data_IF_714844546634
#
_entry.id   IF_714844546634
#
_cell.length_a   1.000
_cell.length_b   1.000
_cell.length_c   1.000
_cell.angle_alpha   90.00
_cell.angle_beta   90.00
_cell.angle_gamma   90.00
#
_symmetry.space_group_name_H-M   'P 1'
#
loop_
_entity.id
_entity.type
_entity.pdbx_description
1 polymer ?
#
# COMPACT_ATOMS: atom_id res chain seq x y z
N UNK A 1 -24.96 -63.02 37.03
CA UNK A 1 -25.07 -62.02 38.30
C UNK A 1 -24.62 -61.01 37.96
N UNK A 2 -25.60 -59.91 38.25
CA UNK A 2 -26.22 -58.82 37.89
C UNK A 2 -24.26 -57.57 38.63
N UNK A 3 -23.68 -56.52 38.11
CA UNK A 3 -24.32 -55.48 38.23
C UNK A 3 -23.97 -54.28 37.20
N UNK A 4 -24.60 -53.42 36.60
CA UNK A 4 -24.98 -51.96 37.03
C UNK A 4 -24.01 -50.53 37.03
N UNK A 5 -24.70 -49.74 36.25
CA UNK A 5 -23.85 -49.00 35.13
C UNK A 5 -23.85 -47.73 36.25
N UNK A 6 -22.83 -46.79 36.20
CA UNK A 6 -22.72 -45.53 36.35
C UNK A 6 -22.10 -44.55 35.61
N UNK A 7 -23.00 -43.68 35.33
CA UNK A 7 -22.42 -42.44 34.26
C UNK A 7 -21.13 -41.88 34.62
N UNK A 8 -20.56 -41.29 33.44
CA UNK A 8 -19.58 -40.59 33.35
C UNK A 8 -19.80 -38.77 33.02
N UNK A 9 -20.08 -37.88 33.39
CA UNK A 9 -19.74 -36.85 33.55
C UNK A 9 -19.06 -36.21 32.83
N UNK A 10 -18.89 -35.40 31.87
CA UNK A 10 -18.08 -34.79 31.34
C UNK A 10 -17.72 -33.41 32.20
N UNK A 11 -16.48 -33.05 32.65
CA UNK A 11 -15.70 -32.04 33.47
C UNK A 11 -16.09 -30.75 32.91
N UNK A 12 -16.68 -30.00 33.08
CA UNK A 12 -16.79 -28.85 32.76
C UNK A 12 -15.62 -27.99 33.06
N UNK A 13 -14.57 -27.33 31.75
CA UNK A 13 -13.39 -26.78 32.32
C UNK A 13 -13.66 -25.22 31.96
N UNK A 14 -14.28 -24.46 32.50
CA UNK A 14 -14.68 -22.82 32.14
C UNK A 14 -13.00 -22.21 33.39
N UNK A 15 -11.63 -22.35 32.60
CA UNK A 15 -11.02 -21.36 33.66
C UNK A 15 -9.49 -20.88 32.98
N UNK A 16 -9.47 -21.00 31.37
CA UNK A 16 -8.65 -20.48 30.34
C UNK A 16 -9.34 -19.96 29.55
N UNK A 17 -10.21 -19.05 29.45
CA UNK A 17 -10.25 -17.99 28.89
C UNK A 17 -10.15 -16.30 29.89
N UNK A 18 -10.66 -16.65 30.56
CA UNK A 18 -10.56 -15.39 31.96
C UNK A 18 -9.29 -14.66 32.17
N UNK A 19 -7.87 -14.92 31.20
CA UNK A 19 -6.66 -14.21 31.78
C UNK A 19 -5.88 -13.58 30.51
N UNK A 20 -7.33 -13.87 29.36
CA UNK A 20 -6.91 -12.67 28.37
C UNK A 20 -7.67 -11.64 28.56
N UNK A 21 -8.93 -11.25 28.85
CA UNK A 21 -9.42 -10.24 28.65
C UNK A 21 -8.98 -8.91 29.97
N UNK A 22 -8.03 -9.46 30.45
CA UNK A 22 -7.37 -8.45 31.63
C UNK A 22 -6.09 -7.71 30.93
N UNK A 23 -6.10 -7.40 29.57
CA UNK A 23 -4.66 -7.12 29.17
C UNK A 23 -4.68 -6.06 28.00
N UNK A 24 -6.45 -6.01 27.34
CA UNK A 24 -6.31 -5.48 26.30
C UNK A 24 -7.52 -4.39 26.36
N UNK A 25 -6.94 -2.95 25.97
CA UNK A 25 -8.02 -2.11 26.19
C UNK A 25 -8.73 -1.69 25.25
N UNK A 26 -10.12 -1.14 24.72
CA UNK A 26 -10.98 -1.19 23.84
C UNK A 26 -11.13 -0.19 23.78
N UNK A 27 -10.92 0.79 23.22
CA UNK A 27 -12.19 1.98 22.41
C UNK A 27 -13.04 1.08 21.09
N UNK A 28 -14.59 1.28 21.35
CA UNK A 28 -15.58 1.13 20.75
C UNK A 28 -16.29 2.19 19.59
N UNK A 29 -16.74 1.65 18.04
CA UNK A 29 -17.77 2.26 17.21
C UNK A 29 -17.07 1.93 15.60
N UNK A 30 -17.68 1.50 14.77
CA UNK A 30 -18.87 0.81 14.84
C UNK A 30 -18.12 -1.01 14.90
N UNK A 31 -18.86 -1.59 16.35
CA UNK A 31 -17.72 -2.99 16.31
C UNK A 31 -17.87 -3.91 15.18
N UNK A 32 -17.05 -4.20 14.85
CA UNK A 32 -16.46 -5.69 14.23
C UNK A 32 -17.20 -6.63 15.03
N UNK A 33 -17.86 -8.26 14.49
CA UNK A 33 -18.20 -9.53 15.45
C UNK A 33 -16.98 -9.50 16.67
N UNK A 34 -17.85 -9.61 17.89
CA UNK A 34 -16.74 -9.93 19.18
C UNK A 34 -15.82 -11.21 18.79
N UNK A 35 -16.71 -12.34 17.90
CA UNK A 35 -15.62 -13.49 17.56
C UNK A 35 -14.73 -13.08 16.51
N UNK A 36 -14.84 -12.23 16.27
CA UNK A 36 -13.63 -11.53 14.85
C UNK A 36 -12.81 -10.97 16.10
N UNK A 37 -13.01 -9.80 16.91
CA UNK A 37 -12.09 -9.49 17.69
C UNK A 37 -11.17 -10.18 18.93
N UNK A 38 -12.10 -11.27 19.37
CA UNK A 38 -11.19 -12.56 19.57
C UNK A 38 -10.06 -13.27 19.16
N UNK A 39 -10.64 -13.76 18.02
CA UNK A 39 -10.08 -14.36 16.98
C UNK A 39 -8.47 -13.20 16.49
N UNK A 40 -8.22 -11.81 16.39
CA UNK A 40 -7.67 -11.03 15.69
C UNK A 40 -6.35 -10.88 17.48
N UNK A 41 -6.99 -10.82 18.94
CA UNK A 41 -6.90 -10.85 19.88
C UNK A 41 -5.85 -11.65 20.10
N UNK A 42 -6.30 -13.05 19.88
CA UNK A 42 -5.34 -14.28 20.04
C UNK A 42 -4.23 -14.99 19.08
N UNK A 43 -4.41 -14.46 17.81
CA UNK A 43 -3.37 -14.25 16.78
C UNK A 43 -2.12 -13.38 17.23
N UNK A 44 -2.65 -12.20 17.51
CA UNK A 44 -1.62 -11.01 18.17
C UNK A 44 -0.98 -11.57 19.42
N UNK A 45 -1.40 -12.12 19.96
CA UNK A 45 -0.99 -12.67 21.19
C UNK A 45 -0.21 -13.72 21.13
N UNK A 46 -0.53 -14.76 20.02
CA UNK A 46 0.63 -15.96 19.86
C UNK A 46 1.55 -15.37 19.15
N UNK A 47 1.23 -14.64 18.25
CA UNK A 47 2.63 -13.90 17.16
C UNK A 47 3.64 -13.55 18.06
N UNK A 48 2.65 -12.26 19.18
CA UNK A 48 3.97 -12.28 20.03
C UNK A 48 4.56 -12.96 20.83
N UNK A 49 3.89 -14.28 21.39
CA UNK A 49 4.86 -15.24 21.85
C UNK A 49 5.54 -15.92 21.32
N UNK A 50 5.28 -16.50 20.00
CA UNK A 50 6.13 -16.85 19.11
C UNK A 50 7.28 -16.53 18.80
N UNK A 51 6.94 -14.90 18.59
CA UNK A 51 8.27 -14.35 17.53
C UNK A 51 8.94 -13.67 19.19
N UNK A 52 8.58 -13.89 20.30
CA UNK A 52 9.08 -13.45 21.72
C UNK A 52 9.36 -11.84 22.00
N UNK A 53 8.09 -11.32 20.95
CA UNK A 53 8.32 -9.60 21.21
C UNK A 53 8.09 -9.33 22.26
N UNK A 54 9.01 -8.36 23.16
CA UNK A 54 8.62 -7.71 24.54
C UNK A 54 7.25 -6.56 24.35
N UNK A 55 7.27 -6.37 23.44
CA UNK A 55 5.80 -5.83 22.85
C UNK A 55 5.69 -5.40 21.80
N UNK A 56 4.01 -5.85 21.23
CA UNK A 56 3.67 -5.55 20.03
C UNK A 56 2.20 -4.91 20.04
N UNK A 57 2.06 -3.98 19.46
CA UNK A 57 0.96 -3.06 19.34
C UNK A 57 0.31 -3.28 17.53
N UNK A 58 -1.21 -3.32 17.01
CA UNK A 58 -1.79 -3.75 16.06
C UNK A 58 -2.90 -2.90 15.94
N UNK A 59 -3.22 -2.33 14.76
CA UNK A 59 -4.61 -1.72 14.18
C UNK A 59 -4.78 -2.53 13.08
N UNK A 60 -6.66 -2.69 12.98
CA UNK A 60 -7.27 -2.57 11.46
C UNK A 60 -7.52 -1.42 11.60
N UNK A 61 -7.91 -1.39 10.12
CA UNK A 61 -8.77 0.24 9.42
C UNK A 61 -9.93 -0.27 8.61
N UNK A 62 -11.11 0.19 8.57
CA UNK A 62 -11.91 -0.20 7.92
C UNK A 62 -12.44 1.28 7.65
N UNK A 63 -13.11 1.32 6.21
CA UNK A 63 -14.09 2.88 5.51
C UNK A 63 -13.46 4.01 6.51
N UNK A 64 -11.80 4.08 6.64
CA UNK A 64 -11.28 5.55 6.92
C UNK A 64 -11.31 5.44 8.24
N UNK A 65 -11.49 4.06 9.08
CA UNK A 65 -11.75 4.46 10.76
C UNK A 65 -11.21 3.05 11.51
N UNK A 66 -10.86 3.11 12.26
CA UNK A 66 -9.94 2.24 13.73
C UNK A 66 -11.09 1.44 13.39
N UNK A 67 -11.30 0.09 13.38
CA UNK A 67 -11.74 -1.40 13.26
C UNK A 67 -11.70 -2.02 14.55
N UNK A 68 -10.12 -2.15 14.73
CA UNK A 68 -9.81 -2.88 16.16
C UNK A 68 -8.39 -2.52 16.02
N UNK A 69 -7.70 -2.52 17.45
CA UNK A 69 -6.78 -2.30 17.96
C UNK A 69 -6.61 -3.17 19.37
N UNK A 70 -5.59 -3.63 19.49
CA UNK A 70 -4.76 -4.66 20.72
C UNK A 70 -3.35 -4.24 20.71
N UNK A 71 -3.04 -4.30 21.87
CA UNK A 71 -1.26 -4.47 22.25
C UNK A 71 -1.20 -5.42 23.18
N UNK A 72 -0.31 -6.41 23.43
CA UNK A 72 0.34 -7.66 24.01
C UNK A 72 1.68 -7.37 24.64
N UNK A 73 1.86 -7.39 26.03
CA UNK A 73 3.34 -7.52 26.57
C UNK A 73 3.47 -6.07 26.90
N UNK A 74 4.72 -5.81 27.37
CA UNK A 74 4.85 -4.46 27.85
C UNK A 74 6.37 -3.57 27.65
N UNK A 75 6.24 -2.71 27.68
CA UNK A 75 7.58 -1.91 26.52
C UNK A 75 8.74 -2.04 27.11
N UNK A 76 9.03 -2.68 28.25
CA UNK A 76 10.15 -3.21 28.63
C UNK A 76 10.20 -4.80 29.03
N UNK A 77 9.59 -5.13 28.18
CA UNK A 77 9.58 -7.22 28.41
C UNK A 77 9.27 -7.49 29.34
N UNK A 78 9.57 -6.72 30.46
CA UNK A 78 9.08 -7.29 31.77
C UNK A 78 7.48 -8.09 32.23
N UNK A 79 7.57 -9.08 33.19
CA UNK A 79 6.44 -9.52 33.72
C UNK A 79 5.99 -8.19 35.03
N UNK A 80 4.87 -7.40 34.86
CA UNK A 80 4.86 -6.13 35.98
C UNK A 80 5.24 -5.01 35.04
N UNK A 81 5.81 -5.06 34.06
CA UNK A 81 6.13 -3.52 33.43
C UNK A 81 5.35 -2.85 32.61
N UNK A 82 5.57 -1.87 32.40
CA UNK A 82 4.39 -0.90 31.91
C UNK A 82 4.05 -1.49 30.64
N UNK A 83 2.73 -1.95 30.34
CA UNK A 83 1.73 -2.31 29.56
C UNK A 83 2.24 -1.54 28.07
N UNK A 84 1.99 -2.24 26.86
CA UNK A 84 1.59 -1.57 25.83
C UNK A 84 0.62 -0.89 25.70
N UNK A 85 0.22 -0.46 24.62
CA UNK A 85 -1.01 0.30 24.75
C UNK A 85 -1.19 0.54 23.31
N UNK A 86 -2.70 1.49 22.60
CA UNK A 86 -2.70 1.49 21.26
C UNK A 86 -2.10 3.05 21.33
N UNK A 87 -1.93 4.01 22.06
CA UNK A 87 -0.97 5.05 21.73
C UNK A 87 1.00 4.91 22.33
N UNK A 88 0.91 3.92 22.93
CA UNK A 88 2.51 3.59 22.87
C UNK A 88 3.23 3.70 21.33
N UNK A 89 4.27 4.81 21.82
CA UNK A 89 5.34 4.87 20.40
C UNK A 89 6.22 4.20 19.94
N UNK A 90 6.73 3.53 18.73
CA UNK A 90 7.73 2.89 18.30
C UNK A 90 8.11 3.47 17.04
N UNK A 91 9.11 2.96 16.92
CA UNK A 91 10.58 3.60 15.73
C UNK A 91 9.69 2.86 14.46
N UNK A 92 8.73 3.39 13.55
CA UNK A 92 8.56 2.85 12.43
C UNK A 92 9.26 2.59 11.35
N UNK A 93 10.50 2.93 11.46
CA UNK A 93 11.17 2.39 10.08
C UNK A 93 10.91 2.60 8.84
N UNK A 94 11.33 2.19 7.92
CA UNK A 94 10.97 2.62 6.39
C UNK A 94 9.43 2.91 6.22
N UNK A 95 8.48 3.00 6.84
CA UNK A 95 7.43 3.52 7.09
C UNK A 95 7.64 5.07 6.62
N UNK A 96 8.38 5.36 7.24
CA UNK A 96 8.41 7.15 7.38
C UNK A 96 8.78 7.28 5.56
N UNK A 97 9.35 6.53 4.62
CA UNK A 97 9.36 6.76 3.43
C UNK A 97 8.09 7.47 2.42
N UNK A 98 6.98 6.30 3.13
CA UNK A 98 5.72 6.70 2.59
C UNK A 98 5.28 8.58 2.73
N UNK A 99 5.77 9.18 3.87
CA UNK A 99 5.41 10.21 3.78
C UNK A 99 6.36 11.31 3.55
N UNK A 100 7.36 10.63 3.10
CA UNK A 100 8.39 11.72 1.99
C UNK A 100 8.29 11.39 0.76
N UNK A 101 7.50 10.51 0.27
CA UNK A 101 6.92 10.39 -0.97
C UNK A 101 5.76 10.46 -1.42
N UNK A 102 5.03 11.22 -0.22
CA UNK A 102 3.30 11.90 -0.93
C UNK A 102 4.12 13.29 -0.57
N UNK A 103 4.84 13.70 0.14
CA UNK A 103 5.27 15.30 0.43
C UNK A 103 6.25 15.37 -1.08
N UNK A 104 6.84 14.48 -1.79
CA UNK A 104 7.28 14.69 -2.59
C UNK A 104 6.25 14.91 -3.73
N UNK A 105 5.46 13.93 -3.96
CA UNK A 105 3.93 13.75 -4.86
C UNK A 105 3.33 14.74 -4.84
N UNK A 106 3.23 16.16 -3.65
CA UNK A 106 2.32 17.23 -3.23
C UNK A 106 3.12 18.12 -4.22
N UNK A 107 4.69 18.31 -4.24
CA UNK A 107 5.51 19.05 -5.30
C UNK A 107 5.31 19.02 -7.05
N UNK A 108 5.00 17.81 -6.63
CA UNK A 108 4.79 17.42 -8.39
C UNK A 108 3.15 17.63 -8.79
N UNK A 109 2.28 17.81 -7.96
CA UNK A 109 0.84 18.00 -8.09
C UNK A 109 0.67 19.96 -8.03
N UNK A 110 1.44 20.55 -7.22
CA UNK A 110 1.43 21.86 -7.28
C UNK A 110 2.27 22.43 -8.69
N UNK A 111 3.08 21.21 -9.61
CA UNK A 111 3.63 22.07 -10.67
C UNK A 111 5.18 22.15 -10.32
N UNK A 112 5.13 22.25 -8.94
CA UNK A 112 6.91 22.75 -8.70
C UNK A 112 7.83 21.99 -8.95
N UNK A 113 7.93 20.10 -9.76
CA UNK A 113 8.84 19.63 -10.20
C UNK A 113 7.78 18.28 -11.05
N UNK A 114 8.90 18.09 -12.25
CA UNK A 114 8.09 16.90 -12.84
C UNK A 114 9.13 15.69 -12.27
N UNK A 115 8.29 14.35 -12.49
CA UNK A 115 8.64 13.04 -12.40
C UNK A 115 10.06 12.28 -13.07
N UNK A 116 9.94 12.96 -14.12
CA UNK A 116 11.19 12.79 -15.12
C UNK A 116 12.27 13.61 -14.67
N UNK A 117 12.17 15.17 -13.98
CA UNK A 117 13.71 15.69 -13.72
C UNK A 117 14.49 14.77 -13.21
N UNK A 118 15.84 15.36 -13.33
CA UNK A 118 16.98 15.08 -12.89
C UNK A 118 16.96 15.31 -11.54
N UNK A 119 17.34 14.30 -10.72
CA UNK A 119 17.64 14.68 -8.96
C UNK A 119 18.75 16.38 -8.82
N UNK A 120 19.43 16.36 -9.90
CA UNK A 120 20.63 17.28 -9.55
C UNK A 120 20.13 18.43 -9.43
N UNK A 121 19.30 18.71 -10.92
CA UNK A 121 18.40 19.77 -11.20
C UNK A 121 17.82 20.74 -9.79
N UNK A 122 17.30 19.79 -8.98
CA UNK A 122 16.47 20.22 -8.16
C UNK A 122 17.80 20.13 -6.43
N UNK A 123 18.46 19.32 -6.54
CA UNK A 123 19.80 19.24 -5.32
C UNK A 123 21.15 19.52 -5.82
N UNK A 124 21.64 20.58 -6.23
CA UNK A 124 22.30 20.64 -6.93
C UNK A 124 23.80 20.15 -6.04
N UNK A 125 24.98 19.47 -6.73
CA UNK A 125 26.10 18.94 -5.77
C UNK A 125 25.80 17.40 -5.31
N UNK A 126 24.09 16.51 -5.57
CA UNK A 126 24.26 15.31 -4.51
C UNK A 126 24.90 14.78 -5.58
N UNK A 127 25.43 14.31 -6.48
CA UNK A 127 26.25 13.62 -7.45
C UNK A 127 24.95 12.28 -7.91
N UNK A 128 23.72 12.85 -7.79
CA UNK A 128 23.20 11.79 -7.97
C UNK A 128 22.08 11.77 -9.03
N UNK A 129 22.16 13.31 -10.38
CA UNK A 129 21.81 13.16 -11.32
C UNK A 129 21.85 12.77 -12.48
N UNK A 130 22.37 11.25 -12.18
CA UNK A 130 21.71 10.17 -12.84
C UNK A 130 20.48 9.55 -13.34
N UNK A 131 20.05 9.90 -12.02
CA UNK A 131 18.49 9.17 -11.86
C UNK A 131 17.58 10.31 -11.58
N UNK A 132 16.30 10.27 -12.61
CA UNK A 132 15.35 10.80 -11.38
C UNK A 132 14.24 10.92 -10.44
N UNK A 133 13.77 11.86 -10.21
CA UNK A 133 13.30 11.94 -9.00
C UNK A 133 11.97 10.33 -8.85
N UNK A 134 11.08 10.13 -9.90
CA UNK A 134 10.85 9.16 -10.00
C UNK A 134 11.59 7.50 -9.71
N UNK A 135 12.62 7.62 -10.17
CA UNK A 135 13.53 6.92 -10.25
C UNK A 135 13.88 6.46 -8.66
N UNK A 136 14.12 7.34 -7.60
CA UNK A 136 14.26 7.52 -6.63
C UNK A 136 13.32 7.21 -5.75
N UNK A 137 12.05 7.69 -6.26
CA UNK A 137 10.86 7.16 -5.38
C UNK A 137 10.73 5.38 -5.48
N UNK A 138 11.38 5.04 -6.35
CA UNK A 138 10.41 3.70 -6.92
C UNK A 138 11.97 2.72 -6.52
N UNK A 139 12.93 3.34 -6.12
CA UNK A 139 14.08 2.34 -5.97
C UNK A 139 14.55 1.66 -7.27
N UNK A 140 14.12 2.36 -8.20
CA UNK A 140 14.78 2.03 -9.48
C UNK A 140 16.37 2.93 -10.04
N UNK A 141 16.81 3.75 -9.33
CA UNK A 141 18.17 4.98 -9.98
C UNK A 141 18.99 3.63 -9.27
N UNK A 142 18.87 2.77 -8.53
CA UNK A 142 20.43 2.51 -8.77
C UNK A 142 21.37 2.73 -7.86
N UNK A 143 20.69 3.82 -7.23
CA UNK A 143 21.91 4.70 -5.88
C UNK A 143 22.43 3.92 -4.97
N UNK A 144 23.08 3.53 -4.34
CA UNK A 144 23.53 2.95 -3.45
C UNK A 144 22.78 2.53 -2.01
N UNK A 145 22.50 1.19 -1.71
CA UNK A 145 21.63 1.15 -0.52
C UNK A 145 22.08 2.31 0.82
N UNK A 146 23.24 2.08 1.33
CA UNK A 146 23.77 2.99 2.67
C UNK A 146 24.54 3.69 2.41
N UNK A 147 25.12 4.70 3.48
CA UNK A 147 26.22 5.44 3.54
C UNK A 147 27.49 4.69 3.68
N UNK A 148 28.78 5.67 3.09
CA UNK A 148 30.26 4.90 3.18
C UNK A 148 30.63 4.84 4.49
N UNK A 149 29.79 4.71 5.93
CA UNK A 149 30.42 4.68 7.15
C UNK A 149 30.04 4.32 7.63
N UNK A 150 29.65 4.48 9.46
CA UNK A 150 29.31 3.10 10.25
C UNK A 150 28.08 3.00 10.15
N UNK A 151 27.29 2.19 10.58
CA UNK A 151 25.86 1.68 10.34
C UNK A 151 25.15 2.88 11.07
N UNK A 152 24.35 3.79 10.09
CA UNK A 152 23.85 4.61 10.37
C UNK A 152 22.89 4.72 11.19
N UNK A 153 21.95 3.12 11.27
CA UNK A 153 20.96 3.02 12.13
C UNK A 153 21.32 3.25 13.64
N UNK A 154 22.76 2.93 14.09
CA UNK A 154 23.24 2.60 14.95
C UNK A 154 24.25 3.69 15.63
N UNK A 155 24.76 4.81 14.69
CA UNK A 155 25.54 6.00 14.71
C UNK A 155 24.55 7.20 14.24
N UNK A 156 24.98 8.17 15.20
CA UNK A 156 24.90 9.46 15.06
C UNK A 156 24.90 9.87 13.68
N UNK A 157 23.57 10.39 12.79
CA UNK A 157 23.78 10.90 11.79
C UNK A 157 24.13 12.26 11.19
N UNK A 158 25.22 12.55 10.28
CA UNK A 158 25.54 13.85 10.20
C UNK A 158 24.77 14.74 8.96
N UNK A 159 25.20 15.91 8.76
CA UNK A 159 24.30 16.78 7.75
C UNK A 159 24.49 16.46 5.93
N UNK A 160 23.47 17.10 5.32
CA UNK A 160 23.48 16.96 4.09
C UNK A 160 24.61 17.00 3.31
N UNK A 161 25.62 17.92 3.69
CA UNK A 161 26.99 18.42 3.24
C UNK A 161 27.78 17.19 3.34
N UNK A 162 27.76 16.79 4.60
CA UNK A 162 28.55 15.08 5.03
C UNK A 162 28.40 13.98 3.82
N UNK A 163 26.89 13.76 4.02
CA UNK A 163 26.54 12.75 3.23
C UNK A 163 26.65 12.72 1.67
N UNK A 164 26.57 13.93 1.03
CA UNK A 164 26.37 14.36 -0.60
C UNK A 164 28.23 14.18 -0.88
N UNK A 165 29.04 14.75 0.17
CA UNK A 165 30.45 14.71 -0.40
C UNK A 165 30.95 13.48 0.13
N UNK A 166 30.65 12.75 0.84
CA UNK A 166 30.91 11.14 0.75
C UNK A 166 30.85 10.48 -0.47
N UNK A 167 31.45 9.53 -1.20
CA UNK A 167 31.14 9.09 -2.20
C UNK A 167 30.42 8.00 -2.50
N UNK A 168 29.26 8.54 -2.30
CA UNK A 168 28.00 7.74 -2.59
C UNK A 168 27.79 7.93 -4.02
N UNK A 169 27.30 6.34 -4.35
CA UNK A 169 28.13 6.27 -6.05
C UNK A 169 26.65 5.55 -5.83
N UNK A 170 26.27 5.66 -7.54
CA UNK A 170 25.38 4.84 -8.44
C UNK A 170 26.04 3.64 -8.79
N UNK A 171 25.26 2.39 -8.44
CA UNK A 171 25.78 0.71 -8.42
C UNK A 171 25.25 -0.01 -9.54
N UNK A 172 24.29 0.38 -10.17
CA UNK A 172 23.73 0.19 -11.86
C UNK A 172 23.10 1.48 -12.06
N UNK A 173 22.87 1.52 -13.71
CA UNK A 173 22.56 2.00 -14.56
C UNK A 173 21.08 2.27 -13.74
N UNK A 174 20.87 3.78 -13.66
CA UNK A 174 19.49 4.03 -13.33
C UNK A 174 18.17 3.43 -14.51
N UNK A 175 17.16 3.02 -13.94
CA UNK A 175 16.07 2.69 -14.14
C UNK A 175 16.20 0.82 -14.90
N UNK A 176 17.51 0.44 -14.43
CA UNK A 176 17.47 -0.81 -15.26
C UNK A 176 17.31 -1.92 -14.24
N UNK A 177 17.38 -2.06 -12.87
CA UNK A 177 16.44 -2.64 -12.13
C UNK A 177 16.32 -2.26 -10.55
N UNK A 178 15.29 -2.70 -9.36
CA UNK A 178 14.70 -2.73 -8.71
C UNK A 178 16.25 -3.02 -7.77
N UNK A 179 17.14 -1.70 -6.83
CA UNK A 179 17.99 -1.79 -6.10
C UNK A 179 17.53 -0.65 -4.99
N UNK A 180 16.58 -1.08 -3.72
CA UNK A 180 16.74 -0.66 -2.50
C UNK A 180 17.72 0.42 -2.12
N UNK A 181 17.17 1.55 -1.81
CA UNK A 181 18.24 2.36 -1.54
C UNK A 181 17.76 3.68 -0.22
N UNK A 182 18.20 3.87 0.99
CA UNK A 182 18.24 4.73 1.91
C UNK A 182 18.48 5.88 1.69
N UNK A 183 19.75 6.02 0.91
CA UNK A 183 20.29 7.22 0.62
C UNK A 183 18.67 8.02 -0.71
N UNK A 184 19.00 7.21 -1.44
CA UNK A 184 17.95 8.05 -2.37
C UNK A 184 16.96 8.61 -1.48
N UNK A 185 16.08 8.05 -0.28
CA UNK A 185 14.58 8.40 0.78
C UNK A 185 15.52 9.49 1.42
N UNK A 186 17.01 9.83 1.85
CA UNK A 186 17.27 10.97 2.70
C UNK A 186 17.67 12.10 1.67
N UNK A 187 18.43 11.52 0.17
CA UNK A 187 18.06 12.60 -0.36
C UNK A 187 16.63 13.36 -1.05
N UNK A 188 16.11 12.45 -1.52
CA UNK A 188 14.06 12.90 -1.27
C UNK A 188 13.80 14.12 -0.11
N UNK A 189 14.24 13.60 0.88
CA UNK A 189 13.71 14.18 2.59
C UNK A 189 14.91 15.55 2.23
N UNK A 190 16.19 15.87 1.71
CA UNK A 190 16.79 17.24 0.97
C UNK A 190 16.17 17.74 0.18
N UNK A 191 15.41 17.08 -1.02
CA UNK A 191 14.60 17.71 -1.68
C UNK A 191 13.31 18.75 -1.18
N UNK A 192 12.67 17.99 -0.66
CA UNK A 192 11.33 18.30 0.24
C UNK A 192 11.72 19.96 0.59
N UNK A 193 12.88 19.29 1.81
CA UNK A 193 13.54 20.51 2.80
C UNK A 193 13.92 21.85 1.70
N UNK A 194 14.73 21.75 0.54
CA UNK A 194 15.25 22.89 0.17
C UNK A 194 14.24 23.46 -1.24
N UNK A 195 13.00 22.61 -1.68
CA UNK A 195 11.66 23.26 -2.22
C UNK A 195 11.43 24.01 -1.20
N UNK A 196 11.13 23.89 -0.06
CA UNK A 196 10.36 24.64 1.03
C UNK A 196 10.72 25.51 1.69
N UNK A 197 12.45 25.66 1.56
CA UNK A 197 13.00 26.68 2.66
C UNK A 197 12.87 26.28 3.87
N UNK A 198 12.65 24.79 4.66
CA UNK A 198 12.63 24.49 5.91
C UNK A 198 12.99 23.00 6.12
N UNK A 199 13.30 22.92 7.25
CA UNK A 199 13.55 21.27 7.30
C UNK A 199 12.37 20.19 6.54
N UNK A 200 12.63 19.05 6.53
CA UNK A 200 11.65 18.13 5.46
C UNK A 200 10.65 17.66 6.22
N UNK A 201 10.99 17.92 7.79
CA UNK A 201 9.98 17.27 9.29
C UNK A 201 8.82 18.02 9.12
N UNK A 202 9.39 19.71 9.48
CA UNK A 202 8.17 20.39 9.20
C UNK A 202 7.22 20.43 8.10
N UNK A 203 7.73 20.12 6.57
CA UNK A 203 6.81 20.08 5.67
C UNK A 203 5.77 18.83 6.17
N UNK A 204 6.45 17.58 6.39
CA UNK A 204 5.78 16.39 6.53
C UNK A 204 4.50 16.96 7.62
N UNK A 205 5.27 17.17 9.14
CA UNK A 205 4.24 17.69 10.02
C UNK A 205 3.18 18.92 9.63
N UNK A 206 3.15 19.76 9.30
CA UNK A 206 2.39 20.92 8.53
C UNK A 206 1.71 20.29 7.33
N UNK A 207 1.71 19.79 6.77
CA UNK A 207 1.32 19.29 5.09
C UNK A 207 0.52 18.21 5.49
N UNK A 208 0.98 17.08 6.22
CA UNK A 208 0.37 16.03 6.32
C UNK A 208 0.19 15.32 7.40
N UNK A 209 0.76 15.13 8.76
CA UNK A 209 0.05 14.78 10.06
C UNK A 209 -0.31 15.78 10.90
N UNK A 210 -0.46 17.20 10.67
CA UNK A 210 -1.69 17.92 10.86
C UNK A 210 -2.58 17.79 10.73
N UNK A 211 -3.52 17.44 9.57
CA UNK A 211 -4.54 17.75 8.95
C UNK A 211 -4.85 16.70 8.98
N UNK A 212 -4.14 15.30 9.04
CA UNK A 212 -4.48 14.14 9.33
C UNK A 212 -4.49 14.06 11.06
N UNK A 213 -4.87 14.99 11.76
CA UNK A 213 -4.83 14.23 13.38
C UNK A 213 -3.55 13.26 13.84
N UNK A 214 -2.45 13.12 12.93
CA UNK A 214 -1.42 12.56 13.64
C UNK A 214 -0.73 13.18 14.08
N UNK A 215 -0.73 13.46 15.93
CA UNK A 215 -0.54 14.19 16.53
C UNK A 215 0.80 13.33 17.41
N UNK A 216 1.13 12.26 17.69
CA UNK A 216 1.68 10.93 18.16
C UNK A 216 2.98 10.77 16.95
N UNK A 217 2.77 11.55 16.20
CA UNK A 217 4.36 11.26 15.04
C UNK A 217 5.47 11.87 15.16
N UNK A 218 6.48 11.12 15.43
CA UNK A 218 7.07 12.30 16.11
C UNK A 218 8.56 11.62 15.44
N UNK A 219 9.67 12.77 15.01
CA UNK A 219 11.21 12.39 14.76
C UNK A 219 12.12 11.68 15.88
N UNK A 220 11.59 11.59 16.91
CA UNK A 220 12.34 10.98 18.35
C UNK A 220 10.92 10.69 19.37
N UNK A 221 11.33 9.76 20.10
CA UNK A 221 10.47 9.29 20.96
C UNK A 221 10.03 10.70 22.13
N UNK A 222 8.31 10.47 22.10
CA UNK A 222 8.20 11.66 23.23
C UNK A 222 6.84 11.12 23.86
N UNK A 223 6.77 11.21 24.92
CA UNK A 223 5.42 10.99 26.34
C UNK A 223 5.59 9.33 26.25
N UNK A 224 4.42 8.29 26.22
CA UNK A 224 4.49 6.83 26.43
C UNK A 224 5.62 6.07 24.55
N UNK A 225 6.54 5.90 25.00
CA UNK A 225 7.54 5.30 23.92
C UNK A 225 8.16 3.75 24.29
N UNK A 226 8.26 3.17 23.66
CA UNK A 226 8.27 1.56 24.08
C UNK A 226 10.59 1.83 23.63
N UNK A 227 11.04 1.48 24.53
CA UNK A 227 12.81 1.58 24.45
C UNK A 227 12.96 -0.06 23.57
N UNK A 228 13.53 0.56 22.29
CA UNK A 228 13.96 -0.23 21.42
C UNK A 228 15.47 -1.53 22.33
N UNK A 229 14.85 -3.09 21.85
CA UNK A 229 15.58 -4.18 22.57
C UNK A 229 15.60 -5.31 21.36
N UNK A 230 16.78 -5.59 22.05
CA UNK A 230 17.37 -6.81 21.26
C UNK A 230 16.90 -7.97 22.06
N UNK A 231 16.27 -9.25 21.53
CA UNK A 231 16.11 -10.58 22.35
C UNK A 231 16.60 -11.63 22.38
N UNK A 232 17.87 -11.76 22.97
CA UNK A 232 19.12 -13.15 22.88
C UNK A 232 18.08 -13.94 22.53
N UNK A 233 18.82 -15.14 21.03
CA UNK A 233 18.22 -15.79 20.66
C UNK A 233 17.73 -17.10 21.06
N UNK A 234 18.62 -17.57 22.20
CA UNK A 234 18.53 -18.58 23.20
C UNK A 234 18.48 -18.74 24.29
N UNK A 235 18.31 -17.48 25.06
CA UNK A 235 18.23 -17.03 26.86
C UNK A 235 17.31 -16.41 27.46
N UNK A 236 16.18 -15.86 26.42
CA UNK A 236 15.39 -14.66 26.56
C UNK A 236 15.97 -13.63 27.23
N UNK A 237 16.91 -13.34 27.26
CA UNK A 237 17.82 -12.13 27.64
C UNK A 237 17.40 -10.84 27.05
N UNK A 238 17.06 -9.62 28.00
CA UNK A 238 17.26 -8.80 26.81
C UNK A 238 18.37 -8.06 26.87
N UNK A 239 18.61 -6.75 25.47
CA UNK A 239 19.78 -6.22 25.73
C UNK A 239 19.04 -4.73 24.96
N UNK A 240 18.89 -3.94 25.66
CA UNK A 240 18.91 -2.25 25.21
C UNK A 240 19.57 -2.13 23.50
N UNK A 241 18.57 -1.72 22.86
CA UNK A 241 19.45 -1.23 21.23
C UNK A 241 18.97 0.51 21.84
N UNK A 242 20.69 1.54 21.75
CA UNK A 242 20.28 2.42 22.19
C UNK A 242 19.69 3.56 20.44
N UNK A 243 18.39 4.09 20.68
CA UNK A 243 18.15 5.49 20.27
C UNK A 243 19.54 6.30 19.20
N UNK A 244 19.35 6.89 18.24
CA UNK A 244 20.46 7.96 17.71
C UNK A 244 19.63 8.76 16.33
N UNK A 245 19.40 10.41 16.95
CA UNK A 245 19.11 10.73 15.46
C UNK A 245 20.19 10.41 14.75
N UNK A 246 19.54 10.71 13.46
CA UNK A 246 20.09 9.61 12.13
C UNK A 246 20.43 10.87 11.03
N UNK A 247 19.62 11.99 11.52
CA UNK A 247 20.56 13.33 10.63
C UNK A 247 20.14 13.40 9.42
N UNK A 248 21.06 13.78 8.31
CA UNK A 248 20.65 13.27 6.78
C UNK A 248 20.03 12.23 6.58
N UNK A 249 19.90 11.07 7.13
CA UNK A 249 19.50 9.78 7.04
C UNK A 249 18.06 9.67 7.85
N UNK A 250 17.62 10.61 8.31
CA UNK A 250 15.90 11.04 9.39
C UNK A 250 15.10 10.43 7.76
N UNK A 251 15.01 11.12 6.57
CA UNK A 251 13.82 10.88 5.81
C UNK A 251 13.51 9.02 5.73
N UNK A 252 15.04 8.59 5.52
CA UNK A 252 14.74 7.14 5.34
C UNK A 252 14.01 6.00 6.30
N UNK A 253 14.02 6.68 7.40
CA UNK A 253 13.16 5.46 8.61
C UNK A 253 13.16 6.11 9.88
N UNK A 254 13.53 7.62 9.89
CA UNK A 254 13.70 8.15 11.56
C UNK A 254 12.54 7.83 12.42
N UNK A 255 11.07 8.59 12.06
CA UNK A 255 9.96 8.41 12.48
C UNK A 255 9.59 7.71 13.42
N UNK A 256 9.29 8.16 14.51
CA UNK A 256 7.99 7.62 15.62
C UNK A 256 6.39 7.75 15.76
N UNK A 257 5.69 6.55 15.75
CA UNK A 257 4.47 6.60 15.78
C UNK A 257 3.95 5.77 16.58
N UNK A 258 2.26 6.44 17.09
CA UNK A 258 1.56 5.36 17.47
C UNK A 258 0.78 4.70 16.46
N UNK A 259 -0.03 3.08 16.87
CA UNK A 259 -0.88 2.14 15.79
C UNK A 259 -2.07 3.35 15.77
N UNK A 260 -2.30 4.25 16.73
CA UNK A 260 -3.76 5.10 16.36
C UNK A 260 -3.15 5.90 15.23
N UNK A 261 -2.16 6.60 15.27
CA UNK A 261 -1.68 7.29 14.09
C UNK A 261 -1.20 7.03 12.90
N UNK A 262 -1.14 5.59 12.65
CA UNK A 262 -0.37 4.77 11.52
C UNK A 262 -1.82 4.37 11.06
N UNK A 263 -2.56 4.02 12.08
CA UNK A 263 -4.26 3.69 11.41
C UNK A 263 -4.84 4.70 10.66
N UNK A 264 -4.84 6.13 11.09
CA UNK A 264 -5.00 7.39 10.09
C UNK A 264 -4.25 7.29 8.85
N UNK A 265 -3.35 6.84 8.97
CA UNK A 265 -2.06 7.08 8.01
C UNK A 265 -2.33 5.41 6.58
N UNK A 266 -3.16 4.53 7.64
CA UNK A 266 -3.54 3.68 6.59
C UNK A 266 -4.82 3.97 6.13
N UNK A 267 -5.90 4.47 6.75
CA UNK A 267 -6.99 5.23 6.43
C UNK A 267 -6.68 6.08 4.75
N UNK A 268 -5.96 7.17 5.27
CA UNK A 268 -5.49 7.89 3.74
C UNK A 268 -4.63 6.74 2.66
N UNK A 269 -3.92 5.79 3.30
CA UNK A 269 -3.28 4.81 1.85
C UNK A 269 -4.57 4.05 1.26
N UNK A 270 -5.81 4.00 2.38
CA UNK A 270 -7.31 3.63 1.57
C UNK A 270 -7.78 3.75 0.78
N UNK A 271 -7.57 5.10 0.51
CA UNK A 271 -8.15 6.25 -0.03
C UNK A 271 -8.84 7.22 0.58
N UNK A 272 -9.33 7.41 2.09
CA UNK A 272 -9.77 8.45 2.62
C UNK A 272 -8.44 9.40 2.82
N UNK A 273 -8.23 10.23 1.66
CA UNK A 273 -7.02 10.98 1.47
C UNK A 273 -6.96 12.24 2.96
N UNK A 274 -8.05 12.66 3.03
CA UNK A 274 -8.37 13.91 3.87
C UNK A 274 -8.05 15.08 2.84
N UNK A 275 -8.45 15.12 1.71
CA UNK A 275 -7.64 16.16 0.86
C UNK A 275 -6.11 16.84 0.94
N UNK A 276 -5.75 15.71 1.75
CA UNK A 276 -3.94 16.09 1.69
C UNK A 276 -3.42 15.42 0.38
N UNK A 277 -3.89 14.53 -0.25
CA UNK A 277 -3.45 14.30 -1.84
C UNK A 277 -4.41 13.93 -2.67
N UNK A 278 -4.37 13.94 -4.26
CA UNK A 278 -5.73 13.40 -5.04
C UNK A 278 -5.69 11.80 -4.89
N UNK A 279 -7.08 11.02 -4.66
CA UNK A 279 -7.14 9.87 -5.33
C UNK A 279 -6.30 9.23 -6.06
N UNK A 280 -6.28 9.90 -7.33
CA UNK A 280 -5.64 9.31 -8.58
C UNK A 280 -4.19 9.22 -8.43
N UNK A 281 -3.27 10.63 -8.17
CA UNK A 281 -2.07 10.34 -7.34
C UNK A 281 -1.84 9.60 -6.39
N UNK A 282 -2.75 9.04 -5.69
CA UNK A 282 -2.76 8.26 -4.63
C UNK A 282 -2.21 6.56 -5.23
N UNK A 283 -3.50 6.64 -6.09
CA UNK A 283 -3.41 5.13 -7.40
C UNK A 283 -2.56 5.06 -7.69
N UNK A 284 -1.71 6.15 -8.64
CA UNK A 284 -0.12 6.51 -9.18
C UNK A 284 0.44 6.26 -8.51
N UNK A 285 0.68 6.33 -7.02
CA UNK A 285 1.52 5.89 -6.39
C UNK A 285 1.95 3.89 -5.81
N UNK A 286 0.63 3.72 -6.64
CA UNK A 286 0.61 2.14 -6.04
C UNK A 286 0.63 1.73 -7.64
N UNK A 287 1.06 2.23 -8.90
CA UNK A 287 1.45 1.72 -9.62
C UNK A 287 2.83 0.66 -9.52
N UNK A 288 3.11 -0.68 -10.06
CA UNK A 288 4.42 -1.00 -10.11
C UNK A 288 5.22 -0.39 -11.05
N UNK A 289 6.21 0.47 -10.74
CA UNK A 289 7.30 1.25 -11.73
C UNK A 289 8.71 0.65 -11.16
N UNK A 290 8.83 -0.35 -10.42
CA UNK A 290 10.41 -1.35 -10.49
C UNK A 290 9.93 -2.74 -9.84
N UNK A 291 10.02 -3.68 -10.50
CA UNK A 291 9.81 -5.04 -9.90
C UNK A 291 11.08 -5.59 -9.19
N UNK A 292 10.39 -6.06 -8.13
CA UNK A 292 11.60 -7.11 -7.64
C UNK A 292 11.70 -8.76 -8.47
N UNK A 293 12.84 -8.53 -9.25
CA UNK A 293 13.67 -9.73 -10.14
C UNK A 293 13.85 -10.25 -9.04
N UNK A 294 13.73 -11.65 -8.29
CA UNK A 294 14.72 -12.32 -7.55
C UNK A 294 14.74 -13.96 -8.81
N UNK A 295 15.49 -14.06 -9.31
CA UNK A 295 15.89 -15.26 -9.97
C UNK A 295 14.82 -16.73 -9.22
N UNK A 296 14.13 -17.02 -10.49
CA UNK A 296 13.54 -18.63 -9.98
C UNK A 296 12.23 -18.22 -9.11
N UNK A 297 11.78 -16.85 -8.62
CA UNK A 297 10.64 -16.46 -8.23
C UNK A 297 9.53 -15.84 -8.66
N UNK A 298 8.18 -16.26 -8.73
CA UNK A 298 7.33 -15.46 -9.44
C UNK A 298 7.31 -14.01 -8.63
N UNK A 299 7.22 -13.07 -9.53
CA UNK A 299 7.32 -11.64 -9.85
C UNK A 299 5.29 -11.32 -8.57
N UNK A 300 6.02 -11.53 -7.29
CA UNK A 300 4.87 -10.90 -6.20
C UNK A 300 4.92 -9.67 -5.88
N UNK A 301 5.80 -8.85 -5.68
CA UNK A 301 6.51 -7.67 -5.39
C UNK A 301 6.83 -6.38 -6.10
N UNK A 302 7.04 -5.43 -6.22
CA UNK A 302 7.13 -4.44 -6.43
C UNK A 302 7.07 -3.18 -6.00
N UNK A 303 7.64 -2.28 -6.38
CA UNK A 303 7.96 -0.63 -5.65
C UNK A 303 7.01 0.22 -6.53
N UNK A 304 5.97 0.98 -6.30
CA UNK A 304 5.58 2.05 -7.02
C UNK A 304 6.28 3.15 -6.20
N UNK A 305 5.60 4.95 -6.25
CA UNK A 305 6.18 5.75 -5.75
C UNK A 305 6.22 6.07 -4.42
N UNK A 306 7.42 5.40 -3.67
CA UNK A 306 7.71 5.14 -2.33
C UNK A 306 6.70 4.35 -1.50
N UNK A 307 6.31 3.70 -2.23
CA UNK A 307 5.06 2.05 -1.93
C UNK A 307 5.76 0.67 -1.99
N UNK A 308 5.60 -0.09 -1.22
CA UNK A 308 5.83 -1.95 -1.21
C UNK A 308 4.54 -1.75 -1.75
N UNK A 309 4.46 -2.68 -2.97
CA UNK A 309 3.02 -3.25 -3.90
C UNK A 309 2.99 -4.78 -3.54
N UNK A 310 2.52 -5.34 -3.29
CA UNK A 310 2.62 -6.86 -3.16
C UNK A 310 1.12 -7.06 -4.21
N UNK A 311 1.39 -8.70 -4.95
CA UNK A 311 0.48 -9.58 -5.78
C UNK A 311 0.56 -10.88 -5.25
N UNK A 312 -0.75 -10.87 -4.59
CA UNK A 312 -0.90 -12.30 -3.91
C UNK A 312 -2.01 -12.88 -4.65
N UNK A 313 -1.56 -14.23 -5.50
CA UNK A 313 -2.71 -14.51 -5.99
C UNK A 313 -4.13 -13.62 -7.34
N UNK A 314 -3.15 -12.74 -7.71
CA UNK A 314 -3.89 -11.54 -8.19
C UNK A 314 -4.57 -10.45 -7.45
N UNK A 315 -4.61 -10.72 -6.06
CA UNK A 315 -4.97 -9.48 -5.07
C UNK A 315 -3.79 -8.63 -4.85
N UNK A 316 -4.24 -7.13 -5.00
CA UNK A 316 -3.08 -5.99 -4.88
C UNK A 316 -3.07 -5.49 -3.61
N UNK A 317 -1.91 -5.42 -2.83
CA UNK A 317 -1.69 -4.93 -1.40
C UNK A 317 -0.49 -3.67 -1.60
N UNK A 318 -0.70 -2.49 -0.93
CA UNK A 318 0.40 -1.55 -0.72
C UNK A 318 0.49 -1.08 0.50
N UNK A 319 1.78 -0.80 0.94
CA UNK A 319 1.96 -0.43 1.83
C UNK A 319 3.75 -0.90 2.40
N UNK A 320 4.37 -0.12 3.43
CA UNK A 320 5.74 -0.52 3.40
C UNK A 320 5.97 -1.28 4.55
N UNK A 321 6.44 -2.25 4.90
CA UNK A 321 8.03 -3.05 6.19
C UNK A 321 8.95 -1.67 6.53
N UNK A 322 9.09 -1.98 8.09
CA UNK A 322 9.66 -1.18 8.69
C UNK A 322 10.76 -1.52 9.97
N UNK A 323 12.46 -1.54 9.93
CA UNK A 323 12.91 -2.08 10.71
C UNK A 323 14.13 -1.21 10.98
N UNK A 324 13.99 -1.16 12.53
CA UNK A 324 15.39 -0.28 12.71
C UNK A 324 16.15 -1.08 13.99
N UNK A 325 17.12 -0.64 14.56
CA UNK A 325 17.22 -1.63 15.62
C UNK A 325 16.89 -1.31 16.98
N UNK A 326 15.61 -2.56 17.46
CA UNK A 326 15.40 -2.87 18.40
C UNK A 326 13.79 -2.52 18.17
N UNK A 327 13.46 -2.45 17.00
CA UNK A 327 11.87 -2.07 16.25
C UNK A 327 11.76 -2.74 14.89
N UNK A 328 10.55 -3.14 14.75
CA UNK A 328 9.81 -3.55 13.77
C UNK A 328 8.27 -3.20 13.69
N UNK A 329 8.39 -2.98 11.72
CA UNK A 329 7.19 -2.72 12.06
C UNK A 329 6.59 -2.83 10.38
N UNK A 330 5.05 -2.98 10.19
CA UNK A 330 4.66 -3.16 9.14
C UNK A 330 3.15 -2.39 8.83
N UNK A 331 3.09 -1.78 7.41
CA UNK A 331 1.59 -1.02 7.12
C UNK A 331 1.70 -1.77 5.98
N UNK A 332 0.05 -2.35 5.92
CA UNK A 332 -0.30 -2.67 4.53
C UNK A 332 -1.98 -2.71 4.30
N UNK A 333 -2.16 -2.43 3.57
CA UNK A 333 -3.57 -1.94 2.79
C UNK A 333 -3.84 -2.63 1.54
N UNK A 334 -5.22 -3.53 1.82
CA UNK A 334 -5.80 -4.19 0.28
C UNK A 334 -6.63 -2.66 -0.39
N UNK A 335 -5.81 -3.24 -1.13
CA UNK A 335 -5.46 -1.62 -2.52
C UNK A 335 -7.36 -1.69 -3.20
N UNK A 336 -8.32 -3.12 -3.59
CA UNK A 336 -9.56 -2.65 -3.84
C UNK A 336 -10.60 -2.08 -2.50
N UNK A 337 -9.97 -2.58 -1.67
CA UNK A 337 -11.38 -2.44 -0.31
C UNK A 337 -10.85 -1.25 0.61
N UNK A 338 -9.55 -0.74 0.62
CA UNK A 338 -8.74 0.03 1.51
C UNK A 338 -8.98 -0.27 2.76
N UNK A 339 -9.13 -1.47 3.29
CA UNK A 339 -8.86 -2.45 4.32
C UNK A 339 -7.52 -2.45 4.72
N UNK A 340 -6.71 -1.58 6.06
CA UNK A 340 -5.47 -1.39 6.27
C UNK A 340 -5.16 -2.50 7.63
N UNK A 341 -4.45 -2.48 7.77
CA UNK A 341 -3.36 -3.32 9.22
C UNK A 341 -2.05 -2.70 9.09
N UNK A 342 -1.60 -2.09 10.58
CA UNK A 342 -0.66 -1.72 11.36
C UNK A 342 0.14 -2.67 12.64
N UNK A 343 1.38 -3.50 12.01
CA UNK A 343 1.76 -3.88 13.46
C UNK A 343 3.06 -2.70 13.63
N UNK A 344 3.62 -2.69 15.24
CA UNK A 344 4.42 -2.27 15.63
C UNK A 344 5.19 -3.14 16.56
N UNK A 345 6.35 -2.95 16.61
CA UNK A 345 7.21 -4.07 17.50
C UNK A 345 8.43 -3.15 18.37
N UNK A 346 8.77 -3.44 19.59
CA UNK A 346 10.27 -3.05 19.80
C UNK A 346 11.16 -4.70 20.09
N UNK A 347 11.02 -4.88 18.81
CA UNK A 347 12.20 -6.27 18.64
C UNK A 347 12.47 -6.01 17.13
N UNK A 348 14.29 -5.83 17.23
CA UNK A 348 14.79 -6.39 16.10
C UNK A 348 14.28 -7.52 15.32
N UNK A 349 14.09 -8.75 15.23
CA UNK A 349 13.17 -9.76 14.65
C UNK A 349 11.69 -10.21 15.57
N UNK A 350 11.27 -11.43 14.80
CA UNK A 350 10.30 -12.11 15.47
C UNK A 350 9.01 -11.64 15.13
N UNK A 351 8.74 -10.76 13.72
CA UNK A 351 7.75 -10.22 13.58
C UNK A 351 6.56 -11.30 12.69
N UNK A 352 7.35 -12.13 12.13
CA UNK A 352 6.41 -13.07 11.56
C UNK A 352 6.00 -12.88 10.12
N UNK A 353 4.62 -13.25 9.92
CA UNK A 353 3.76 -13.40 9.37
C UNK A 353 2.36 -12.37 9.71
N UNK A 354 2.79 -11.87 10.91
CA UNK A 354 1.48 -11.18 11.57
C UNK A 354 0.90 -10.21 10.79
N UNK A 355 1.52 -9.42 10.03
CA UNK A 355 1.00 -8.22 9.40
C UNK A 355 0.05 -8.79 8.01
N UNK A 356 0.38 -9.63 7.46
CA UNK A 356 -0.69 -10.54 6.45
C UNK A 356 -1.70 -11.40 7.21
N UNK A 357 -1.16 -12.00 8.11
CA UNK A 357 -2.62 -13.23 8.78
C UNK A 357 -3.21 -12.07 9.38
N UNK A 358 -3.35 -11.25 10.12
CA UNK A 358 -4.45 -10.19 10.83
C UNK A 358 -5.43 -9.76 9.52
N UNK A 359 -4.85 -9.13 8.76
CA UNK A 359 -5.26 -8.37 7.73
C UNK A 359 -6.27 -9.78 6.81
N UNK A 360 -5.93 -11.22 6.11
CA UNK A 360 -6.01 -11.70 5.88
C UNK A 360 -7.43 -12.69 6.36
N UNK A 361 -7.25 -12.42 8.27
CA UNK A 361 -7.91 -13.01 8.89
C UNK A 361 -9.70 -12.20 9.38
N UNK A 362 -8.71 -10.51 9.10
CA UNK A 362 -9.93 -9.31 9.12
C UNK A 362 -10.78 -9.84 8.12
N UNK A 363 -10.49 -9.96 6.45
CA UNK A 363 -11.28 -9.86 5.61
C UNK A 363 -12.13 -11.09 5.55
N UNK A 364 -11.46 -12.02 5.73
CA UNK A 364 -12.15 -13.95 5.87
C UNK A 364 -13.61 -14.08 6.68
N UNK A 365 -13.01 -12.86 8.26
CA UNK A 365 -13.60 -12.62 9.02
C UNK A 365 -15.26 -11.93 8.86
N UNK A 366 -15.03 -10.43 8.72
CA UNK A 366 -15.43 -9.79 7.87
C UNK A 366 -16.23 -9.41 6.52
N UNK A 367 -16.23 -9.77 5.63
CA UNK A 367 -16.24 -9.94 4.19
C UNK A 367 -17.52 -8.74 3.94
N UNK A 368 -16.97 -8.23 3.00
CA UNK A 368 -18.44 -6.94 2.88
C UNK A 368 -19.40 -7.68 2.27
N UNK A 369 -20.46 -7.15 2.51
CA UNK A 369 -21.48 -7.71 2.01
C UNK A 369 -21.72 -6.55 0.77
N UNK A 370 -21.85 -7.12 -0.67
CA UNK A 370 -22.33 -6.51 -1.66
C UNK A 370 -23.62 -5.66 -1.86
N UNK A 371 -23.78 -4.89 -2.45
CA UNK A 371 -24.78 -4.01 -2.53
C UNK A 371 -25.72 -4.71 -3.12
N UNK A 372 -27.05 -4.73 -2.55
CA UNK A 372 -28.42 -5.57 -3.53
C UNK A 372 -28.43 -4.74 -4.99
N UNK A 373 -28.65 -5.38 -5.84
CA UNK A 373 -28.72 -4.97 -7.06
C UNK A 373 -29.68 -4.38 -7.37
N UNK A 374 -29.77 -3.78 -8.01
CA UNK A 374 -31.19 -2.57 -8.33
C UNK A 374 -31.41 -2.13 -9.89
N UNK A 375 -32.30 -2.28 -11.09
CA UNK A 375 -32.41 -2.13 -12.11
C UNK A 375 -32.81 -0.53 -12.73
N UNK A 376 -31.33 0.15 -12.73
CA UNK A 376 -31.05 1.75 -13.25
C UNK A 376 -30.52 1.56 -14.49
N UNK A 377 -30.87 0.58 -15.12
CA UNK A 377 -30.48 0.78 -16.56
C UNK A 377 -31.04 2.23 -17.20
N UNK A 378 -30.50 2.53 -18.54
CA UNK A 378 -30.65 3.74 -19.05
C UNK A 378 -31.21 2.75 -20.73
N UNK A 379 -32.14 2.49 -21.15
CA UNK A 379 -32.80 2.08 -22.16
C UNK A 379 -32.36 2.15 -24.02
N UNK A 380 -31.54 3.56 -23.68
CA UNK A 380 -31.07 4.04 -24.54
C UNK A 380 -29.34 3.26 -25.02
N UNK A 381 -28.61 2.77 -24.10
CA UNK A 381 -27.60 2.11 -24.21
C UNK A 381 -27.98 0.64 -24.98
N UNK A 382 -29.71 0.23 -25.31
CA UNK A 382 -29.39 -0.94 -25.82
C UNK A 382 -28.91 -1.19 -27.57
N UNK A 383 -28.49 -0.10 -27.75
CA UNK A 383 -27.64 0.28 -29.00
C UNK A 383 -26.12 -0.38 -29.24
N UNK A 384 -25.61 -0.11 -28.09
CA UNK A 384 -24.22 -0.63 -28.15
C UNK A 384 -24.09 -1.64 -27.45
N UNK A 385 -25.22 -2.33 -26.71
CA UNK A 385 -25.10 -3.95 -25.79
C UNK A 385 -24.69 -4.66 -27.06
N UNK A 386 -24.47 -6.06 -26.81
CA UNK A 386 -25.12 -7.52 -27.39
C UNK A 386 -23.72 -7.77 -27.94
N UNK A 387 -23.75 -8.56 -29.07
CA UNK A 387 -22.25 -8.83 -29.71
C UNK A 387 -21.84 -7.76 -30.89
N UNK A 388 -20.30 -8.31 -30.81
CA UNK A 388 -19.85 -7.52 -31.45
C UNK A 388 -18.65 -7.68 -32.38
N UNK A 389 -18.12 -7.30 -33.04
CA UNK A 389 -16.99 -8.70 -33.94
C UNK A 389 -15.99 -7.45 -34.71
N UNK A 390 -14.65 -7.88 -34.33
CA UNK A 390 -13.58 -7.41 -34.56
C UNK A 390 -13.10 -8.37 -35.61
N UNK A 391 -13.36 -8.40 -37.16
CA UNK A 391 -13.04 -9.07 -37.97
C UNK A 391 -13.95 -10.54 -37.66
N UNK A 392 -13.42 -11.74 -37.61
CA UNK A 392 -14.21 -12.55 -37.18
C UNK A 392 -14.09 -13.02 -35.80
N UNK A 393 -13.60 -12.16 -34.62
CA UNK A 393 -12.98 -12.08 -33.38
C UNK A 393 -14.54 -11.38 -32.60
N UNK A 394 -15.21 -12.44 -32.26
CA UNK A 394 -16.58 -12.25 -30.73
C UNK A 394 -16.09 -11.20 -29.50
N UNK A 395 -16.86 -10.15 -29.36
CA UNK A 395 -17.10 -9.81 -28.33
C UNK A 395 -18.37 -9.08 -27.85
N UNK A 396 -18.21 -9.54 -26.67
CA UNK A 396 -19.66 -8.36 -25.44
C UNK A 396 -19.54 -7.91 -25.40
N UNK A 397 -20.37 -6.57 -25.36
CA UNK A 397 -20.84 -5.52 -24.86
C UNK A 397 -21.88 -5.84 -24.12
N UNK A 398 -21.95 -5.06 -22.51
CA UNK A 398 -22.52 -5.00 -21.45
C UNK A 398 -22.64 -3.35 -20.66
N UNK A 399 -23.64 -2.89 -20.31
CA UNK A 399 -23.31 -2.00 -19.53
C UNK A 399 -23.48 -2.04 -17.83
N UNK A 400 -22.41 -1.70 -17.13
CA UNK A 400 -22.65 -2.24 -15.89
C UNK A 400 -22.09 -1.21 -15.09
N UNK A 401 -23.33 -0.55 -14.01
CA UNK A 401 -23.13 0.40 -13.72
C UNK A 401 -22.91 1.83 -14.60
N UNK A 402 -22.55 2.74 -14.46
CA UNK A 402 -21.70 3.93 -15.62
C UNK A 402 -20.95 3.33 -16.56
N UNK A 403 -20.38 2.42 -16.27
CA UNK A 403 -19.28 1.65 -17.76
C UNK A 403 -20.37 0.78 -18.75
N UNK A 404 -19.30 1.16 -20.38
CA UNK A 404 -19.38 0.36 -20.81
C UNK A 404 -17.92 -0.89 -20.76
N UNK A 405 -18.80 -1.88 -20.67
CA UNK A 405 -17.39 -3.64 -20.92
C UNK A 405 -17.74 -4.00 -21.87
N UNK A 406 -16.86 -4.26 -22.89
CA UNK A 406 -16.16 -4.94 -23.96
C UNK A 406 -15.36 -6.16 -24.00
N UNK A 407 -16.39 -7.01 -23.77
CA UNK A 407 -15.15 -8.83 -23.23
C UNK A 407 -15.63 -8.75 -22.09
N UNK A 408 -14.53 -9.40 -21.60
CA UNK A 408 -14.28 -10.26 -19.94
C UNK A 408 -13.02 -8.81 -19.52
N UNK A 409 -13.30 -7.90 -18.80
CA UNK A 409 -11.63 -7.30 -18.18
C UNK A 409 -10.95 -8.12 -17.36
N UNK A 410 -9.46 -8.01 -17.40
CA UNK A 410 -8.55 -8.31 -17.13
C UNK A 410 -8.14 -10.55 -18.32
N UNK A 411 -9.24 -10.43 -18.63
CA UNK A 411 -8.54 -11.65 -19.91
C UNK A 411 -8.79 -10.97 -21.05
N UNK A 412 -7.83 -11.46 -21.90
CA UNK A 412 -7.47 -11.19 -23.57
C UNK A 412 -7.20 -9.61 -23.29
N UNK A 413 -8.29 -8.79 -24.13
CA UNK A 413 -8.47 -7.68 -24.95
C UNK A 413 -9.69 -6.97 -23.89
N UNK A 414 -10.22 -7.69 -23.01
CA UNK A 414 -11.78 -7.71 -22.56
C UNK A 414 -11.46 -6.23 -21.29
N UNK A 415 -11.99 -4.87 -21.30
CA UNK A 415 -12.19 -3.47 -20.67
C UNK A 415 -13.22 -3.09 -20.63
N UNK A 416 -13.31 -2.47 -19.32
CA UNK A 416 -14.51 -1.27 -19.12
C UNK A 416 -13.60 -0.03 -19.17
N UNK A 417 -15.26 0.82 -20.00
CA UNK A 417 -14.79 2.39 -20.47
C UNK A 417 -15.17 3.24 -19.80
N UNK A 418 -15.13 4.10 -19.23
CA UNK A 418 -15.83 5.27 -18.95
C UNK A 418 -16.33 6.51 -19.84
N UNK A 419 -17.70 6.83 -19.82
CA UNK A 419 -18.43 7.95 -20.87
C UNK A 419 -17.74 9.32 -20.44
N UNK A 420 -17.00 9.45 -21.55
CA UNK A 420 -16.49 11.05 -21.55
C UNK A 420 -17.22 12.36 -22.73
N UNK A 421 -18.06 11.52 -23.55
CA UNK A 421 -19.13 12.38 -23.93
C UNK A 421 -20.72 11.71 -24.56
N UNK A 422 -21.00 12.28 -25.23
CA UNK A 422 -22.22 11.72 -26.03
C UNK A 422 -22.43 10.12 -26.74
N UNK A 423 -21.38 9.81 -27.45
CA UNK A 423 -20.41 8.81 -28.28
C UNK A 423 -19.02 8.49 -28.08
N UNK A 424 -18.56 9.28 -26.74
CA UNK A 424 -16.99 9.15 -26.76
C UNK A 424 -16.71 8.65 -24.98
N UNK A 425 -16.18 7.61 -25.32
CA UNK A 425 -15.50 6.63 -23.60
C UNK A 425 -14.16 6.99 -23.51
N UNK A 426 -13.24 6.08 -22.64
CA UNK A 426 -12.32 6.16 -22.19
C UNK A 426 -11.91 4.72 -21.66
N UNK A 427 -11.29 4.01 -22.41
CA UNK A 427 -10.64 2.77 -21.53
C UNK A 427 -10.27 2.75 -20.16
N UNK A 428 -10.36 1.81 -18.93
CA UNK A 428 -10.43 1.96 -17.73
C UNK A 428 -9.00 0.84 -17.35
N UNK A 429 -8.79 -0.12 -17.89
CA UNK A 429 -7.65 -1.32 -17.58
C UNK A 429 -7.65 -2.05 -18.98
N UNK A 430 -6.63 -2.59 -18.21
CA UNK A 430 -5.86 -3.86 -19.40
C UNK A 430 -5.18 -2.94 -20.56
N UNK A 431 -5.33 -3.63 -21.50
CA UNK A 431 -4.66 -2.93 -22.89
C UNK A 431 -5.25 -1.97 -23.57
N UNK A 432 -6.57 -1.27 -22.88
CA UNK A 432 -7.63 -0.48 -23.78
C UNK A 432 -7.23 0.76 -22.72
N UNK A 433 -6.55 0.78 -21.34
CA UNK A 433 -6.17 1.79 -20.34
C UNK A 433 -5.87 3.26 -20.74
N UNK A 434 -6.59 4.18 -20.95
CA UNK A 434 -6.23 5.53 -21.52
C UNK A 434 -7.21 5.82 -22.71
N UNK A 435 -6.97 4.43 -23.87
CA UNK A 435 -7.54 4.59 -25.44
C UNK A 435 -8.35 4.72 -25.31
N UNK A 436 -8.93 6.23 -26.38
CA UNK A 436 -10.35 6.35 -26.53
C UNK A 436 -11.16 5.60 -27.72
N UNK A 437 -12.56 5.06 -27.15
CA UNK A 437 -13.29 4.52 -27.48
C UNK A 437 -14.15 5.30 -28.23
N UNK A 438 -14.65 5.18 -29.49
CA UNK A 438 -15.52 6.29 -30.24
C UNK A 438 -17.06 5.37 -30.96
N UNK A 439 -18.09 5.93 -30.05
CA UNK A 439 -19.17 4.64 -31.39
C UNK A 439 -19.20 6.01 -32.53
N UNK A 440 -18.92 5.20 -33.46
CA UNK A 440 -19.31 5.64 -35.07
C UNK A 440 -20.78 5.25 -35.65
N UNK A 441 -21.54 6.40 -35.78
CA UNK A 441 -23.24 6.00 -36.54
C UNK A 441 -23.48 6.33 -38.01
N UNK A 442 -24.20 5.57 -38.68
CA UNK A 442 -24.42 5.74 -39.14
C UNK A 442 -25.46 7.01 -39.61
N UNK A 443 -25.93 7.69 -40.95
CA UNK A 443 -26.42 8.50 -41.11
C UNK A 443 -27.93 8.54 -40.92
N UNK A 444 -28.59 7.86 -40.30
CA UNK A 444 -29.41 7.57 -40.10
C UNK A 444 -29.72 7.17 -38.33
N UNK A 445 -28.31 7.25 -37.84
CA UNK A 445 -28.15 7.47 -36.13
C UNK A 445 -27.54 6.03 -36.01
N UNK A 446 -27.46 5.10 -36.39
CA UNK A 446 -27.84 3.48 -35.39
C UNK A 446 -26.24 3.61 -35.64
N UNK A 447 -25.87 3.10 -34.47
CA UNK A 447 -23.92 2.54 -34.79
C UNK A 447 -23.61 1.48 -35.45
N UNK A 448 -23.13 2.14 -36.13
CA UNK A 448 -21.98 1.21 -36.88
C UNK A 448 -21.09 0.14 -36.68
N UNK A 449 -20.05 1.02 -35.85
CA UNK A 449 -19.37 0.46 -35.17
C UNK A 449 -18.65 1.12 -34.16
N UNK A 450 -17.99 0.68 -33.06
CA UNK A 450 -16.94 1.28 -32.58
C UNK A 450 -15.76 0.79 -32.88
N UNK A 451 -15.16 2.24 -32.87
CA UNK A 451 -13.70 2.21 -33.04
C UNK A 451 -13.19 2.75 -31.39
N UNK A 452 -12.00 1.85 -31.65
CA UNK A 452 -11.04 1.56 -30.09
C UNK A 452 -9.84 1.14 -30.71
N UNK A 453 -8.93 2.11 -30.08
CA UNK A 453 -7.33 2.56 -31.15
C UNK A 453 -7.56 2.05 -32.30
N UNK A 454 -7.07 0.51 -32.96
CA UNK A 454 -6.90 0.07 -34.37
C UNK A 454 -7.83 -0.26 -34.57
N UNK A 455 -9.02 -0.75 -33.69
CA UNK A 455 -9.90 -2.14 -33.78
C UNK A 455 -11.04 -1.17 -34.01
N UNK A 456 -11.78 -2.08 -35.29
CA UNK A 456 -13.22 -1.45 -35.61
C UNK A 456 -14.28 -2.71 -35.37
N UNK A 457 -15.17 -2.57 -34.22
CA UNK A 457 -16.09 -3.64 -34.04
C UNK A 457 -17.06 -3.63 -34.78
N UNK A 458 -18.17 -4.58 -35.39
CA UNK A 458 -18.62 -4.31 -36.50
C UNK A 458 -20.25 -5.08 -35.87
N UNK A 459 -21.13 -5.33 -36.06
CA UNK A 459 -22.35 -5.46 -35.81
C UNK A 459 -22.23 -7.09 -36.30
N UNK A 460 -21.68 -7.26 -37.25
CA UNK A 460 -21.74 -8.54 -38.31
C UNK A 460 -19.63 -8.90 -38.48
N UNK A 461 -19.23 -10.03 -38.49
CA UNK A 461 -17.84 -10.20 -38.86
C UNK A 461 -17.64 -9.67 -40.32
N UNK A 462 -16.68 -8.80 -40.22
CA UNK A 462 -16.45 -7.92 -41.86
C UNK A 462 -17.98 -7.42 -42.42
N UNK A 463 -18.62 -6.84 -41.50
CA UNK A 463 -19.45 -6.24 -42.49
C UNK A 463 -19.11 -5.18 -42.97
N UNK A 464 -19.69 -4.89 -44.62
CA UNK A 464 -19.62 -4.53 -45.90
C UNK A 464 -20.16 -3.67 -45.84
N UNK A 465 -20.79 -2.96 -44.74
CA UNK A 465 -21.57 -1.63 -45.19
C UNK A 465 -20.99 -0.71 -43.97
N UNK A 466 -19.79 -1.37 -42.99
CA UNK A 466 -19.17 -0.44 -42.12
C UNK A 466 -17.40 -0.20 -43.00
N UNK A 467 -17.04 0.86 -42.15
CA UNK A 467 -15.26 1.03 -42.70
C UNK A 467 -14.72 0.34 -42.26
N UNK A 468 -14.22 -1.23 -43.03
CA UNK A 468 -13.60 -2.33 -42.28
C UNK A 468 -11.80 -2.22 -42.96
N UNK A 469 -11.16 -2.27 -42.36
CA UNK A 469 -9.52 -1.04 -42.83
C UNK A 469 -9.17 -2.34 -43.57
N UNK A 470 -8.67 -2.07 -44.50
CA UNK A 470 -8.13 -3.02 -45.49
C UNK A 470 -9.18 -3.52 -46.58
N UNK A 471 -10.48 -3.18 -46.13
CA UNK A 471 -11.64 -3.95 -46.65
C UNK A 471 -11.65 -5.24 -47.16
N UNK A 472 -12.90 -5.72 -47.73
CA UNK A 472 -13.57 -7.03 -48.08
C UNK A 472 -13.09 -7.78 -49.20
N UNK A 473 -13.25 -9.27 -49.25
CA UNK A 473 -12.47 -9.63 -50.51
C UNK A 473 -14.68 -9.85 -51.21
N UNK A 474 -14.55 -9.23 -52.65
CA UNK A 474 -15.68 -9.07 -53.26
C UNK A 474 -16.53 -10.32 -53.15
N UNK A 475 -15.97 -11.76 -53.25
CA UNK A 475 -16.93 -12.88 -52.93
C UNK A 475 -16.79 -13.49 -51.84
N UNK A 476 -16.73 -12.18 -50.63
CA UNK A 476 -17.29 -12.81 -49.54
C UNK A 476 -17.00 -14.08 -48.74
N UNK A 477 -17.62 -14.63 -47.46
CA UNK A 477 -17.62 -15.95 -47.20
C UNK A 477 -17.42 -16.96 -47.88
N UNK A 478 -16.77 -18.04 -48.12
CA UNK A 478 -16.86 -19.04 -49.78
C UNK A 478 -16.82 -20.12 -48.95
#
# INVERSE_FOLDING_TARGET
>A
MSTDASARTPADHPALDATIDAAIDRTTDPAIDPATARHLDHLLATEQRRGRLPSVAAAVVRDGSLAWSAAVGSVDGRVGGVPADSDTQYRMGSITKTFVAVAVMRLRDAGRLDLGDRFDDHVPGSHLGGATVAQLLSHGAGVQAETNGPWWERTPGGSWAELAGSPVGQRFRAGRRFHYTNVGFAALGELVARAHGTDWFEVVRRDLLDPLAMTRTTTRPEGKAAPGLAVHPFADVLLPEPEHDAGAMAPAGQLWSTVEDLARWAAFAGGDTAEVLSTDTLAEMYEPHTLNDDPGQAWTTAHGLGWQVWNVDGTRYAGHGGSMPGFLAGLRVHVESGDGVVVLANSTTGMGTVVPDLLAAYLEREPRTPAPWHAEGDPSVLELVGTWHWGPSVSTARVVGAHLVLGEPGRARGSRFARVGPDEWVGLDGYYTGEPLRVVRAADGVPSHLDLASFRFTRTPYDPAADVPGGVHEGGWR
#
